data_IF_145604489059
#
_entry.id   IF_145604489059
#
_cell.length_a   1.000
_cell.length_b   1.000
_cell.length_c   1.000
_cell.angle_alpha   90.00
_cell.angle_beta   90.00
_cell.angle_gamma   90.00
#
_symmetry.space_group_name_H-M   'P 1'
#
loop_
_entity.id
_entity.type
_entity.pdbx_description
1 polymer ?
#
# COMPACT_ATOMS: atom_id res chain seq x y z
N UNK A 1 -8.48 -30.76 -8.38
CA UNK A 1 -7.94 -29.67 -8.76
C UNK A 1 -8.99 -28.31 -8.72
N UNK A 2 -8.34 -27.99 -7.26
CA UNK A 2 -9.10 -26.91 -6.92
C UNK A 2 -9.43 -25.51 -8.58
N UNK A 3 -11.06 -25.62 -8.53
CA UNK A 3 -11.01 -24.22 -10.08
C UNK A 3 -12.27 -23.49 -9.13
N UNK A 4 -11.81 -22.24 -9.30
CA UNK A 4 -13.02 -21.20 -8.78
C UNK A 4 -14.23 -21.70 -9.04
N UNK A 5 -14.43 -21.46 -7.78
CA UNK A 5 -16.33 -22.28 -7.72
C UNK A 5 -17.20 -20.67 -8.60
N UNK A 6 -18.20 -21.77 -9.35
CA UNK A 6 -19.44 -20.56 -10.10
C UNK A 6 -19.83 -19.79 -9.26
N UNK A 7 -19.74 -18.19 -9.76
CA UNK A 7 -19.93 -17.34 -9.01
C UNK A 7 -21.20 -16.93 -9.78
N UNK A 8 -21.98 -15.81 -9.16
CA UNK A 8 -23.09 -14.62 -10.00
C UNK A 8 -23.40 -13.70 -9.29
N UNK A 9 -23.81 -13.06 -10.64
CA UNK A 9 -23.99 -11.32 -10.07
C UNK A 9 -24.26 -10.98 -8.69
N UNK A 10 -25.33 -12.36 -7.88
CA UNK A 10 -25.90 -11.65 -6.87
C UNK A 10 -24.74 -11.84 -5.91
N UNK A 11 -23.74 -13.02 -6.04
CA UNK A 11 -22.36 -13.02 -5.20
C UNK A 11 -21.86 -11.91 -4.93
N UNK A 12 -21.80 -10.70 -6.29
CA UNK A 12 -21.70 -9.61 -6.18
C UNK A 12 -21.89 -8.25 -5.61
N UNK A 13 -23.30 -8.56 -5.88
CA UNK A 13 -24.26 -7.65 -4.93
C UNK A 13 -24.15 -7.92 -3.89
N UNK A 14 -23.75 -8.81 -2.88
CA UNK A 14 -23.50 -9.50 -1.68
C UNK A 14 -22.72 -8.62 -0.67
N UNK A 15 -20.82 -8.18 -1.51
CA UNK A 15 -20.35 -7.85 -1.40
C UNK A 15 -19.95 -6.55 -1.95
N UNK A 16 -20.55 -5.75 -2.72
CA UNK A 16 -20.16 -4.40 -3.56
C UNK A 16 -21.57 -3.84 -3.52
N UNK A 17 -21.49 -2.40 -3.07
CA UNK A 17 -22.61 -1.32 -2.99
C UNK A 17 -23.45 -1.49 -4.46
N UNK A 18 -24.87 -1.61 -4.43
CA UNK A 18 -25.47 -1.05 -5.54
C UNK A 18 -25.23 0.05 -6.73
N UNK A 19 -24.43 1.12 -5.93
CA UNK A 19 -23.74 1.74 -6.83
C UNK A 19 -22.21 1.90 -7.69
N UNK A 20 -22.16 1.19 -6.47
CA UNK A 20 -20.02 0.70 -7.07
C UNK A 20 -20.50 -0.44 -8.25
N UNK A 21 -21.71 -1.12 -7.89
CA UNK A 21 -21.96 -2.57 -9.02
C UNK A 21 -22.45 -1.68 -10.29
N UNK A 22 -22.92 -0.88 -10.16
CA UNK A 22 -23.74 0.03 -11.30
C UNK A 22 -22.70 0.41 -12.13
N UNK A 23 -21.97 0.75 -11.44
CA UNK A 23 -20.44 1.68 -12.09
C UNK A 23 -19.54 0.68 -12.50
N UNK A 24 -19.69 -0.89 -12.48
CA UNK A 24 -18.76 -2.40 -12.72
C UNK A 24 -19.43 -2.64 -13.89
N UNK A 25 -20.70 -2.71 -14.08
CA UNK A 25 -21.33 -2.84 -15.36
C UNK A 25 -20.94 -2.28 -16.29
N UNK A 26 -21.21 -0.35 -16.31
CA UNK A 26 -20.22 0.46 -17.25
C UNK A 26 -18.89 0.05 -17.61
N UNK A 27 -18.05 -0.47 -16.64
CA UNK A 27 -16.48 -0.88 -16.61
C UNK A 27 -16.18 -2.05 -17.62
N UNK A 28 -17.18 -3.11 -17.43
CA UNK A 28 -17.07 -4.52 -17.86
C UNK A 28 -17.64 -3.80 -19.38
N UNK A 29 -19.05 -3.13 -19.76
CA UNK A 29 -19.43 -3.10 -21.27
C UNK A 29 -18.30 -2.32 -21.72
N UNK A 30 -17.41 -1.32 -21.60
CA UNK A 30 -16.72 -0.69 -22.23
C UNK A 30 -15.44 -1.58 -22.14
N UNK A 31 -15.38 -2.97 -21.65
CA UNK A 31 -13.83 -3.24 -22.03
C UNK A 31 -12.83 -2.70 -21.15
N UNK A 32 -12.96 -2.20 -20.37
CA UNK A 32 -11.91 -1.53 -19.78
C UNK A 32 -11.07 -2.42 -18.83
N UNK A 33 -11.37 -4.04 -18.56
CA UNK A 33 -10.90 -4.82 -17.95
C UNK A 33 -10.07 -5.63 -19.13
N UNK A 34 -8.40 -5.66 -18.72
CA UNK A 34 -7.51 -6.46 -19.64
C UNK A 34 -6.62 -6.70 -18.87
N UNK A 35 -5.25 -8.01 -19.66
CA UNK A 35 -4.11 -8.18 -18.75
C UNK A 35 -4.63 -9.84 -18.19
N UNK A 36 -6.00 -10.08 -18.20
CA UNK A 36 -6.39 -11.68 -17.34
C UNK A 36 -6.16 -12.46 -17.30
N UNK A 37 -5.68 -12.50 -16.31
CA UNK A 37 -5.27 -14.13 -15.56
C UNK A 37 -5.60 -14.81 -14.73
N UNK A 38 -5.94 -16.10 -14.82
CA UNK A 38 -6.09 -17.20 -13.45
C UNK A 38 -5.26 -17.54 -13.11
N UNK A 39 -4.46 -17.21 -11.81
CA UNK A 39 -3.71 -17.80 -11.05
C UNK A 39 -4.73 -19.18 -9.67
N UNK A 40 -4.23 -20.48 -10.40
CA UNK A 40 -5.31 -21.03 -9.09
C UNK A 40 -6.71 -20.25 -8.77
N UNK A 41 -6.85 -20.14 -7.37
CA UNK A 41 -7.99 -19.62 -6.85
C UNK A 41 -7.98 -18.22 -7.19
N UNK A 42 -7.22 -17.62 -7.76
CA UNK A 42 -7.39 -16.01 -8.02
C UNK A 42 -7.53 -15.72 -9.65
N UNK A 43 -8.15 -14.18 -9.38
CA UNK A 43 -8.57 -13.77 -10.92
C UNK A 43 -7.36 -12.63 -10.62
N UNK A 44 -6.92 -12.09 -11.37
CA UNK A 44 -5.99 -10.59 -11.52
C UNK A 44 -6.26 -10.04 -12.93
N UNK A 45 -6.40 -8.78 -13.02
CA UNK A 45 -6.22 -7.88 -14.32
C UNK A 45 -5.97 -6.53 -14.26
N UNK A 46 -5.91 -6.18 -15.14
CA UNK A 46 -5.87 -4.52 -15.04
C UNK A 46 -6.95 -3.71 -15.15
N UNK A 47 -7.63 -2.81 -14.72
CA UNK A 47 -8.54 -1.80 -14.95
C UNK A 47 -8.28 -0.48 -15.59
N UNK A 48 -8.67 -0.21 -16.49
CA UNK A 48 -8.59 1.37 -17.68
C UNK A 48 -9.02 2.13 -16.23
N UNK A 49 -8.60 3.01 -15.79
CA UNK A 49 -9.66 3.68 -14.72
C UNK A 49 -9.86 5.33 -15.32
N UNK A 50 -9.84 6.31 -15.29
CA UNK A 50 -10.34 7.69 -15.24
C UNK A 50 -8.43 8.54 -14.94
N UNK A 51 -7.84 8.14 -14.21
CA UNK A 51 -6.22 8.18 -14.24
C UNK A 51 -5.22 7.68 -15.10
N UNK A 52 -4.80 7.77 -15.73
CA UNK A 52 -3.59 7.89 -16.46
C UNK A 52 -2.66 6.29 -16.30
N UNK A 53 -2.44 6.09 -15.19
CA UNK A 53 -2.24 4.36 -14.77
C UNK A 53 -3.57 3.79 -14.73
N UNK A 54 -3.42 2.15 -15.08
CA UNK A 54 -4.48 1.72 -15.08
C UNK A 54 -4.18 0.35 -13.33
N UNK A 55 -5.67 0.37 -13.04
CA UNK A 55 -5.13 -0.17 -11.36
C UNK A 55 -5.46 -1.81 -11.75
N UNK A 56 -4.02 -1.93 -10.61
CA UNK A 56 -4.15 -3.21 -11.01
C UNK A 56 -5.65 -3.87 -9.58
N UNK A 57 -5.98 -5.39 -9.59
CA UNK A 57 -7.38 -5.51 -9.13
C UNK A 57 -7.21 -7.66 -9.28
N UNK A 58 -7.99 -7.59 -8.23
CA UNK A 58 -7.10 -8.72 -8.04
C UNK A 58 -8.87 -9.53 -6.53
N UNK A 59 -9.11 -10.40 -7.21
CA UNK A 59 -9.78 -11.33 -6.22
C UNK A 59 -9.97 -12.89 -6.13
N UNK A 60 -9.22 -13.07 -5.11
CA UNK A 60 -8.84 -14.34 -4.38
C UNK A 60 -10.16 -15.24 -3.83
N UNK A 61 -10.51 -16.56 -4.33
CA UNK A 61 -11.72 -17.57 -4.00
C UNK A 61 -10.81 -19.02 -3.09
N UNK A 62 -11.68 -19.20 -2.29
CA UNK A 62 -11.72 -20.55 -2.03
C UNK A 62 -12.98 -21.46 -2.37
N UNK A 63 -13.28 -22.57 -1.72
CA UNK A 63 -14.62 -23.63 -2.14
C UNK A 63 -15.66 -23.35 -2.06
N UNK A 64 -16.15 -21.99 -1.34
CA UNK A 64 -17.29 -21.28 -0.78
C UNK A 64 -17.68 -20.24 -1.51
N UNK A 65 -16.35 -19.24 -2.33
CA UNK A 65 -16.93 -18.22 -2.75
C UNK A 65 -15.62 -17.03 -2.52
N UNK A 66 -15.76 -16.55 -2.36
CA UNK A 66 -14.80 -14.92 -2.95
C UNK A 66 -14.85 -14.95 -1.31
N UNK A 67 -13.35 -15.33 -1.08
CA UNK A 67 -12.66 -14.51 0.11
C UNK A 67 -11.44 -13.34 0.24
N UNK A 68 -11.27 -12.67 -0.61
CA UNK A 68 -10.52 -11.73 -0.79
C UNK A 68 -11.02 -10.97 -2.09
N UNK A 69 -10.73 -9.24 -1.95
CA UNK A 69 -10.99 -8.59 -2.84
C UNK A 69 -9.79 -7.53 -2.82
N UNK A 70 -9.29 -7.01 -3.53
CA UNK A 70 -7.81 -6.27 -3.91
C UNK A 70 -7.78 -5.21 -5.28
N UNK A 71 -7.82 -3.80 -4.97
CA UNK A 71 -7.70 -3.28 -6.00
C UNK A 71 -7.34 -2.05 -5.60
N UNK A 72 -6.17 -1.32 -6.46
CA UNK A 72 -4.91 -0.33 -6.72
C UNK A 72 -5.56 0.78 -6.24
N UNK A 73 -7.22 1.23 -6.43
CA UNK A 73 -7.83 2.13 -6.28
C UNK A 73 -8.12 2.44 -5.39
N UNK A 74 -8.09 4.20 -5.05
CA UNK A 74 -8.30 4.91 -3.34
C UNK A 74 -9.48 4.19 -2.91
N UNK A 75 -10.13 3.33 -3.28
CA UNK A 75 -11.36 2.80 -2.59
C UNK A 75 -11.39 1.48 -2.35
N UNK A 76 -10.21 0.57 -2.51
CA UNK A 76 -9.79 -0.57 -1.87
C UNK A 76 -10.86 -1.67 -2.90
N UNK A 77 -10.95 -2.69 -1.93
CA UNK A 77 -11.43 -4.01 -2.30
C UNK A 77 -13.18 -3.82 -3.00
N UNK A 78 -13.53 -3.27 -2.02
CA UNK A 78 -15.12 -2.91 -2.45
C UNK A 78 -15.67 -1.93 -3.46
N UNK A 79 -15.04 -2.09 -4.82
CA UNK A 79 -15.13 -0.58 -5.76
C UNK A 79 -15.67 -1.68 -6.93
N UNK A 80 -15.98 -0.12 -8.03
CA UNK A 80 -16.68 -0.91 -8.93
C UNK A 80 -15.34 -1.27 -10.06
N UNK A 81 -14.26 -1.36 -9.99
CA UNK A 81 -13.21 -2.26 -11.11
C UNK A 81 -13.00 -3.87 -10.50
N UNK A 82 -13.36 -4.25 -9.12
CA UNK A 82 -13.48 -5.41 -8.22
C UNK A 82 -14.77 -6.36 -9.21
N UNK A 83 -15.88 -5.20 -8.93
CA UNK A 83 -17.45 -5.66 -10.20
C UNK A 83 -16.95 -6.09 -11.40
N UNK A 84 -16.40 -5.16 -12.21
CA UNK A 84 -16.25 -5.37 -13.22
C UNK A 84 -15.22 -6.43 -13.81
N UNK A 85 -14.27 -6.59 -12.74
CA UNK A 85 -13.48 -7.81 -13.06
C UNK A 85 -14.14 -9.22 -12.96
N UNK A 86 -15.08 -9.59 -11.89
CA UNK A 86 -15.87 -10.32 -11.23
C UNK A 86 -16.99 -10.98 -12.53
N UNK A 87 -17.79 -9.31 -13.14
CA UNK A 87 -18.39 -9.71 -14.29
C UNK A 87 -17.95 -9.67 -15.20
N UNK A 88 -16.75 -9.57 -15.74
CA UNK A 88 -15.92 -10.09 -17.12
C UNK A 88 -15.79 -11.64 -16.76
N UNK A 89 -15.55 -11.96 -15.67
CA UNK A 89 -15.25 -13.78 -15.16
C UNK A 89 -16.55 -14.37 -15.12
N UNK A 90 -17.45 -13.35 -14.67
CA UNK A 90 -19.47 -14.48 -14.99
C UNK A 90 -19.65 -14.38 -16.59
N UNK A 91 -19.14 -13.71 -17.52
CA UNK A 91 -19.95 -13.19 -18.36
C UNK A 91 -18.99 -13.54 -19.93
N UNK A 92 -17.54 -13.65 -19.56
CA UNK A 92 -16.51 -13.81 -20.73
C UNK A 92 -15.61 -14.60 -20.12
N UNK A 93 -15.52 -15.80 -19.63
CA UNK A 93 -14.70 -16.33 -18.49
C UNK A 93 -13.73 -17.31 -19.61
N UNK A 94 -13.35 -16.82 -20.93
CA UNK A 94 -12.94 -17.21 -21.81
C UNK A 94 -11.72 -16.68 -21.95
N UNK A 95 -12.04 -14.95 -21.82
CA UNK A 95 -10.83 -13.78 -21.49
C UNK A 95 -9.06 -14.37 -20.34
N UNK A 96 -10.20 -14.70 -19.74
CA UNK A 96 -8.71 -15.19 -19.02
C UNK A 96 -7.81 -16.34 -19.42
N UNK A 97 -6.76 -16.03 -19.05
CA UNK A 97 -5.41 -16.94 -19.67
C UNK A 97 -5.09 -17.67 -18.09
N UNK A 98 -5.12 -19.19 -17.84
CA UNK A 98 -4.50 -19.63 -16.73
C UNK A 98 -3.07 -19.93 -16.88
N UNK A 99 -2.70 -19.31 -15.83
CA UNK A 99 -1.18 -18.61 -15.32
C UNK A 99 -0.93 -19.60 -14.32
N UNK A 100 0.63 -20.39 -14.31
CA UNK A 100 0.95 -20.42 -12.99
C UNK A 100 1.02 -19.88 -12.11
N UNK A 101 1.09 -20.16 -10.89
CA UNK A 101 1.65 -19.45 -9.74
C UNK A 101 3.03 -18.63 -9.55
N UNK A 102 3.23 -17.60 -9.26
CA UNK A 102 4.56 -17.09 -9.48
C UNK A 102 5.61 -17.92 -8.36
N UNK A 103 5.47 -18.29 -7.91
CA UNK A 103 6.70 -19.02 -6.33
C UNK A 103 6.46 -20.37 -7.36
N UNK A 104 5.66 -21.27 -7.54
CA UNK A 104 5.70 -21.78 -8.77
C UNK A 104 6.58 -21.88 -9.60
N UNK A 105 6.81 -20.62 -10.70
CA UNK A 105 7.66 -20.23 -11.49
C UNK A 105 8.82 -20.06 -11.37
N UNK A 106 9.33 -19.17 -9.94
CA UNK A 106 10.34 -19.17 -8.92
C UNK A 106 10.65 -20.16 -8.59
N UNK A 107 10.26 -21.29 -8.25
CA UNK A 107 11.02 -22.94 -7.45
C UNK A 107 11.09 -23.25 -8.64
N UNK A 108 10.71 -23.46 -10.01
CA UNK A 108 10.98 -23.88 -11.23
C UNK A 108 12.20 -23.81 -12.06
N UNK A 109 12.37 -22.57 -11.78
CA UNK A 109 13.96 -21.56 -11.88
C UNK A 109 15.05 -21.98 -11.54
N UNK A 110 15.61 -22.63 -12.43
CA UNK A 110 17.50 -22.24 -12.13
C UNK A 110 18.00 -21.18 -11.80
N UNK A 111 18.78 -20.84 -10.25
CA UNK A 111 19.70 -20.21 -10.22
C UNK A 111 19.93 -18.77 -11.40
N UNK A 112 20.51 -19.63 -12.33
CA UNK A 112 20.89 -19.00 -13.33
C UNK A 112 20.48 -18.06 -14.36
N UNK A 113 18.78 -18.77 -14.33
CA UNK A 113 17.50 -18.08 -15.39
C UNK A 113 17.65 -16.67 -13.95
N UNK A 114 17.24 -17.27 -13.20
CA UNK A 114 17.39 -16.32 -11.58
C UNK A 114 17.56 -15.19 -11.80
N UNK A 115 19.03 -14.57 -11.53
CA UNK A 115 20.01 -14.15 -12.54
C UNK A 115 19.57 -13.27 -13.10
N UNK A 116 19.24 -13.99 -14.45
CA UNK A 116 19.32 -13.34 -15.34
C UNK A 116 17.85 -12.67 -15.57
N UNK A 117 16.83 -13.00 -14.69
CA UNK A 117 15.68 -12.53 -14.38
C UNK A 117 15.85 -10.81 -13.64
N UNK A 118 16.58 -11.12 -12.45
CA UNK A 118 16.74 -10.49 -11.52
C UNK A 118 17.78 -8.87 -12.59
N UNK A 119 18.41 -9.11 -13.21
CA UNK A 119 19.51 -8.12 -14.13
C UNK A 119 18.79 -7.23 -15.11
N UNK A 120 17.68 -8.44 -15.54
CA UNK A 120 16.33 -7.37 -16.70
C UNK A 120 15.58 -6.84 -15.96
N UNK A 121 15.17 -6.98 -14.56
CA UNK A 121 14.36 -5.95 -13.92
C UNK A 121 15.20 -4.82 -13.56
N UNK A 122 15.93 -4.73 -13.17
CA UNK A 122 17.28 -3.95 -12.17
C UNK A 122 17.46 -2.90 -13.37
N UNK A 123 17.28 -3.32 -14.59
CA UNK A 123 17.88 -2.33 -15.84
C UNK A 123 16.34 -1.49 -16.23
N UNK A 124 14.96 -2.32 -15.73
CA UNK A 124 14.17 -1.23 -16.27
C UNK A 124 13.75 -0.50 -15.29
N UNK A 125 13.56 -0.83 -13.50
CA UNK A 125 13.50 -0.24 -12.73
C UNK A 125 14.91 -0.22 -11.77
N UNK A 126 15.57 0.78 -11.77
CA UNK A 126 17.05 1.06 -10.98
C UNK A 126 17.06 1.34 -9.81
N UNK A 127 15.86 1.31 -9.01
CA UNK A 127 15.68 1.53 -7.95
C UNK A 127 15.77 0.36 -6.93
N UNK A 128 15.31 -0.81 -7.28
CA UNK A 128 15.08 -2.09 -6.54
C UNK A 128 16.97 -2.29 -6.85
N UNK A 129 17.85 -2.02 -6.97
CA UNK A 129 18.67 -2.35 -7.15
C UNK A 129 19.24 -2.52 -5.39
N UNK A 130 18.90 -1.37 -4.78
CA UNK A 130 18.97 -1.16 -3.14
C UNK A 130 18.28 -2.69 -2.47
N UNK A 131 17.44 -3.79 -2.93
CA UNK A 131 17.24 -4.65 -2.33
C UNK A 131 18.05 -5.74 -2.63
N UNK A 132 19.16 -5.86 -3.39
CA UNK A 132 20.55 -6.50 -3.37
C UNK A 132 21.04 -6.80 -2.34
N UNK A 133 21.06 -5.53 -1.80
CA UNK A 133 21.89 -5.22 -0.37
C UNK A 133 21.21 -6.41 1.05
N UNK A 134 19.67 -6.68 0.93
CA UNK A 134 19.04 -7.25 1.78
C UNK A 134 19.21 -8.84 1.73
N UNK A 135 19.89 -9.27 0.55
CA UNK A 135 20.27 -10.61 0.10
C UNK A 135 21.71 -11.10 0.62
N UNK A 136 22.30 -9.68 0.37
CA UNK A 136 23.99 -9.80 0.83
C UNK A 136 24.27 -9.37 2.15
N UNK A 137 23.35 -10.25 2.70
CA UNK A 137 23.81 -9.84 4.49
C UNK A 137 25.18 -9.90 5.19
N UNK A 138 26.36 -10.35 4.77
CA UNK A 138 27.28 -10.58 4.76
C UNK A 138 28.67 -9.26 4.84
N UNK A 139 27.76 -8.49 3.98
CA UNK A 139 28.59 -7.36 3.15
C UNK A 139 27.87 -6.38 3.51
N UNK A 140 26.65 -6.63 4.20
CA UNK A 140 25.67 -5.36 4.68
C UNK A 140 26.15 -5.37 6.03
N UNK A 141 25.97 -6.22 7.10
CA UNK A 141 26.56 -6.33 8.09
C UNK A 141 28.11 -5.57 8.88
N UNK A 142 28.75 -5.10 7.56
CA UNK A 142 29.92 -4.68 7.71
C UNK A 142 29.80 -2.87 7.75
N UNK A 143 28.85 -2.41 7.13
CA UNK A 143 28.29 -0.99 6.36
C UNK A 143 26.89 -0.11 7.21
N UNK A 144 27.57 0.50 8.50
CA UNK A 144 26.08 1.33 8.38
C UNK A 144 25.40 2.30 7.62
N UNK A 145 26.34 2.69 6.53
CA UNK A 145 25.49 3.27 5.56
C UNK A 145 24.70 2.92 4.69
N UNK A 146 24.81 1.51 4.34
CA UNK A 146 23.76 0.74 3.81
C UNK A 146 22.33 0.58 4.06
N UNK A 147 21.99 0.93 5.43
CA UNK A 147 21.02 0.58 6.69
C UNK A 147 20.69 2.44 6.30
N UNK A 148 21.28 3.10 6.48
CA UNK A 148 21.00 4.45 6.87
C UNK A 148 20.55 4.82 5.07
N UNK A 149 21.15 4.35 4.16
CA UNK A 149 20.22 4.77 2.51
C UNK A 149 19.04 3.84 2.60
N UNK A 150 18.71 2.82 3.10
CA UNK A 150 17.40 2.08 3.28
C UNK A 150 16.45 2.95 3.45
N UNK A 151 16.69 3.04 5.02
CA UNK A 151 16.16 4.51 5.59
C UNK A 151 15.40 5.14 4.75
N UNK A 152 16.53 6.22 4.50
CA UNK A 152 16.74 7.06 3.32
C UNK A 152 15.77 7.37 2.57
N UNK A 153 15.62 6.25 1.78
CA UNK A 153 14.90 5.87 0.59
C UNK A 153 13.77 5.32 0.60
N UNK A 154 13.36 4.82 1.85
CA UNK A 154 12.02 4.60 2.23
C UNK A 154 11.29 5.41 2.28
N UNK A 155 11.36 6.98 2.69
CA UNK A 155 11.07 8.21 2.70
C UNK A 155 10.92 8.88 1.13
N UNK A 156 11.75 8.48 0.55
CA UNK A 156 11.79 9.12 -0.99
C UNK A 156 10.85 8.73 -1.64
N UNK A 157 10.60 7.42 -1.67
CA UNK A 157 9.54 7.18 -2.37
C UNK A 157 8.07 7.06 -1.88
N UNK A 158 8.09 7.08 -0.50
CA UNK A 158 6.70 8.00 -0.06
C UNK A 158 6.48 8.80 -0.34
N UNK A 159 6.41 9.87 -1.27
CA UNK A 159 5.37 11.08 -1.37
C UNK A 159 5.27 11.18 -2.85
N UNK A 160 4.09 11.16 -3.35
CA UNK A 160 3.73 12.26 -4.29
C UNK A 160 2.06 11.42 -5.45
N UNK A 161 1.86 10.35 -4.82
CA UNK A 161 0.65 9.51 -5.72
C UNK A 161 0.44 9.01 -4.88
N UNK A 162 -1.34 8.89 -4.54
CA UNK A 162 -2.26 8.79 -3.32
C UNK A 162 -2.12 7.06 -3.81
N UNK A 163 -1.81 6.26 -2.74
CA UNK A 163 -1.33 4.77 -2.70
C UNK A 163 -0.08 4.56 -2.10
N UNK A 164 0.90 5.44 -1.53
CA UNK A 164 2.08 5.42 -1.43
C UNK A 164 2.52 5.16 -0.02
N UNK A 165 1.52 5.59 0.57
CA UNK A 165 1.70 5.92 2.41
C UNK A 165 1.55 4.74 3.23
N UNK A 166 1.34 2.91 2.23
CA UNK A 166 2.10 2.17 2.84
C UNK A 166 3.53 1.57 2.91
N UNK A 167 4.13 2.65 1.55
CA UNK A 167 5.41 1.81 1.36
C UNK A 167 6.22 1.94 2.10
N UNK A 168 5.99 3.31 2.51
CA UNK A 168 6.95 3.77 3.83
C UNK A 168 7.18 2.62 5.17
N UNK A 169 5.82 2.52 5.43
CA UNK A 169 6.13 1.13 6.95
C UNK A 169 6.43 -0.07 6.31
N UNK A 170 6.23 -0.38 5.03
CA UNK A 170 6.85 -1.91 4.91
C UNK A 170 8.62 -1.79 4.71
N UNK A 171 8.63 -1.06 3.84
CA UNK A 171 10.12 -0.62 3.98
C UNK A 171 10.95 -1.09 5.25
N UNK A 172 10.64 -0.08 5.91
CA UNK A 172 11.38 0.13 7.55
C UNK A 172 10.55 -0.91 8.48
N UNK A 173 9.69 -1.93 8.46
CA UNK A 173 9.67 -3.34 8.49
C UNK A 173 10.29 -3.91 8.02
N UNK A 174 10.88 -4.00 6.98
CA UNK A 174 12.01 -5.04 6.05
C UNK A 174 13.65 -4.62 6.87
N UNK A 175 13.74 -3.62 6.76
CA UNK A 175 14.85 -3.25 7.34
C UNK A 175 14.72 -3.01 8.86
N UNK A 176 14.20 -3.51 9.95
CA UNK A 176 13.32 -3.78 11.27
C UNK A 176 13.60 -5.40 11.40
N UNK A 177 13.25 -6.19 10.24
CA UNK A 177 12.92 -7.76 10.10
C UNK A 177 14.70 -7.77 10.13
N UNK A 178 15.58 -6.95 8.98
CA UNK A 178 16.99 -7.98 8.92
C UNK A 178 17.83 -7.37 10.42
N UNK A 179 17.45 -6.49 11.19
CA UNK A 179 17.80 -6.22 12.70
C UNK A 179 17.34 -7.24 13.54
N UNK A 180 15.98 -7.75 13.49
CA UNK A 180 15.72 -8.85 14.05
C UNK A 180 16.35 -10.10 14.16
N UNK A 181 16.69 -10.71 12.86
CA UNK A 181 17.23 -11.67 12.17
C UNK A 181 18.94 -11.26 12.58
N UNK A 182 19.78 -10.41 12.54
CA UNK A 182 21.01 -10.38 13.03
C UNK A 182 20.87 -11.04 14.59
N UNK A 183 19.73 -10.48 15.55
CA UNK A 183 19.53 -10.65 16.67
C UNK A 183 19.41 -12.46 17.12
N UNK A 184 18.80 -13.03 16.11
CA UNK A 184 18.63 -14.41 16.47
C UNK A 184 19.87 -14.84 16.23
N UNK A 185 20.71 -14.32 15.23
CA UNK A 185 22.14 -15.39 14.88
C UNK A 185 23.39 -14.65 15.46
N UNK A 186 22.94 -13.72 17.11
CA UNK A 186 23.86 -13.88 17.94
C UNK A 186 24.60 -12.46 17.51
N UNK A 187 24.74 -11.94 16.21
CA UNK A 187 25.28 -10.40 15.94
C UNK A 187 24.68 -8.92 16.38
N UNK A 188 24.58 -9.30 17.65
CA UNK A 188 24.06 -8.05 18.32
C UNK A 188 24.66 -6.65 17.92
N UNK A 189 26.07 -6.77 17.43
CA UNK A 189 26.75 -5.61 16.97
C UNK A 189 26.21 -4.95 15.58
N UNK A 190 25.79 -5.80 14.80
CA UNK A 190 24.76 -5.40 13.70
C UNK A 190 23.98 -5.43 13.89
N UNK A 191 22.88 -6.19 14.87
CA UNK A 191 21.63 -5.31 15.22
C UNK A 191 21.46 -4.07 15.54
N UNK A 192 22.06 -3.69 16.48
CA UNK A 192 22.51 -1.99 17.19
C UNK A 192 22.81 -1.14 16.23
N UNK A 193 23.78 -2.00 15.25
CA UNK A 193 23.84 -0.56 14.33
C UNK A 193 22.64 -0.55 13.72
N UNK A 194 21.80 -1.54 12.77
CA UNK A 194 20.45 -1.09 11.90
C UNK A 194 19.44 -0.82 13.08
N UNK A 195 19.23 -1.04 14.53
CA UNK A 195 18.79 -0.46 15.09
C UNK A 195 18.61 1.04 15.61
N UNK A 196 20.28 1.29 15.63
CA UNK A 196 20.23 3.13 15.53
C UNK A 196 19.85 3.70 14.01
N UNK A 197 20.18 3.04 12.92
CA UNK A 197 19.69 3.73 11.74
C UNK A 197 18.30 4.27 11.58
N UNK A 198 17.54 3.11 12.31
CA UNK A 198 15.86 2.72 12.78
C UNK A 198 15.71 3.91 13.65
N UNK A 199 16.28 4.21 14.75
CA UNK A 199 16.15 5.31 15.87
C UNK A 199 16.52 7.04 15.50
N UNK A 200 17.80 7.00 14.84
CA UNK A 200 17.86 8.29 14.62
C UNK A 200 17.39 8.66 13.07
N UNK A 201 16.33 7.74 12.80
CA UNK A 201 15.63 9.23 12.01
C UNK A 201 14.83 10.25 12.66
N UNK A 202 14.78 10.32 13.97
CA UNK A 202 14.33 11.25 14.55
C UNK A 202 15.20 12.59 14.77
N UNK A 203 16.63 12.08 14.17
CA UNK A 203 18.01 13.15 14.44
C UNK A 203 17.67 14.09 13.14
N UNK A 204 16.73 13.69 11.85
CA UNK A 204 16.84 13.88 10.43
C UNK A 204 15.45 15.00 10.51
N UNK A 205 15.63 16.02 10.82
CA UNK A 205 14.61 17.20 10.76
C UNK A 205 13.30 16.77 9.32
N UNK A 206 14.26 16.97 8.29
CA UNK A 206 13.22 16.78 6.72
C UNK A 206 12.67 15.58 6.84
N UNK A 207 13.46 14.50 7.36
CA UNK A 207 12.76 12.89 7.46
C UNK A 207 11.77 12.99 8.50
N UNK A 208 11.69 13.74 9.80
CA UNK A 208 10.86 13.83 11.00
C UNK A 208 9.29 14.68 10.33
N UNK A 209 9.92 15.91 9.46
CA UNK A 209 8.93 16.77 8.58
C UNK A 209 7.93 15.90 7.84
N UNK A 210 8.86 14.96 6.97
CA UNK A 210 7.62 14.05 6.52
C UNK A 210 6.93 12.81 6.42
N UNK A 211 7.40 12.39 7.94
CA UNK A 211 6.61 11.14 8.50
C UNK A 211 5.43 12.37 9.40
N UNK A 212 5.66 13.39 9.68
CA UNK A 212 4.67 14.13 10.60
C UNK A 212 3.69 14.53 9.41
N UNK A 213 3.90 14.99 8.28
CA UNK A 213 3.43 15.10 6.80
C UNK A 213 2.30 13.69 6.25
N UNK A 214 3.24 12.40 6.11
CA UNK A 214 2.77 11.12 6.00
C UNK A 214 1.46 11.26 7.14
N UNK A 215 1.61 11.08 8.34
CA UNK A 215 0.57 10.68 9.39
C UNK A 215 -0.49 11.94 9.46
N UNK A 216 0.05 13.48 9.69
CA UNK A 216 -1.44 13.87 9.13
C UNK A 216 -2.38 14.12 8.14
N UNK A 217 -1.13 13.05 6.64
CA UNK A 217 -2.35 13.54 5.65
C UNK A 217 -3.20 11.97 5.90
N UNK A 218 -2.90 11.07 6.34
CA UNK A 218 -3.82 10.14 7.10
C UNK A 218 -4.65 10.14 7.84
N UNK A 219 -4.65 11.12 9.10
CA UNK A 219 -5.53 11.55 9.80
C UNK A 219 -6.14 12.48 8.94
N UNK A 220 -6.23 13.25 8.04
CA UNK A 220 -6.83 14.27 7.40
C UNK A 220 -7.56 13.23 6.61
N UNK A 221 -7.34 12.47 6.03
CA UNK A 221 -8.34 11.50 4.83
C UNK A 221 -9.57 11.33 5.85
N UNK A 222 -8.95 10.41 6.83
CA UNK A 222 -9.99 9.62 7.96
C UNK A 222 -11.32 11.03 8.32
N UNK A 223 -10.40 12.08 8.92
CA UNK A 223 -11.62 13.01 8.87
C UNK A 223 -12.01 13.13 7.80
N UNK A 224 -11.48 13.74 6.40
CA UNK A 224 -12.76 13.93 5.60
C UNK A 224 -13.65 12.57 4.85
N UNK A 225 -12.92 11.54 5.07
CA UNK A 225 -14.29 10.45 4.94
C UNK A 225 -15.20 10.68 6.13
N UNK A 226 -15.01 11.31 6.89
CA UNK A 226 -15.95 10.84 8.22
C UNK A 226 -15.77 10.09 9.68
N UNK A 227 -14.66 9.80 9.40
CA UNK A 227 -14.17 9.39 10.47
C UNK A 227 -14.34 7.46 10.44
N UNK A 228 -13.62 6.79 8.91
CA UNK A 228 -13.63 5.60 9.16
C UNK A 228 -12.59 4.61 9.68
N UNK A 229 -12.19 5.22 10.30
CA UNK A 229 -10.91 4.55 11.40
C UNK A 229 -9.74 3.73 10.45
N UNK A 230 -9.36 4.93 9.60
CA UNK A 230 -8.03 4.43 8.74
C UNK A 230 -7.30 4.88 9.39
N UNK A 231 -6.67 5.78 9.97
CA UNK A 231 -5.80 6.31 10.53
C UNK A 231 -6.14 6.73 12.33
N UNK A 232 -6.38 5.72 12.88
CA UNK A 232 -7.43 5.99 14.13
C UNK A 232 -6.04 6.43 15.52
N UNK A 233 -4.82 5.73 15.26
CA UNK A 233 -3.79 5.86 15.99
C UNK A 233 -2.95 7.84 15.67
N UNK A 234 -2.82 7.94 14.62
CA UNK A 234 -2.14 8.99 13.23
C UNK A 234 -2.66 10.04 14.62
N UNK A 235 -3.28 10.85 15.20
CA UNK A 235 -3.25 11.56 15.88
C UNK A 235 -2.40 11.72 17.20
N UNK A 236 -2.77 10.64 18.15
CA UNK A 236 -1.94 10.24 19.25
C UNK A 236 -0.45 10.13 18.83
N UNK A 237 -0.06 9.39 17.98
CA UNK A 237 1.09 9.20 17.43
C UNK A 237 2.08 10.83 17.45
N UNK A 238 1.33 11.69 16.74
CA UNK A 238 2.03 12.88 16.12
C UNK A 238 1.77 13.73 17.54
N UNK A 239 1.01 13.38 18.98
CA UNK A 239 1.01 14.02 19.75
C UNK A 239 1.55 13.86 20.54
N UNK A 240 2.12 12.35 20.67
CA UNK A 240 3.59 11.84 21.36
C UNK A 240 4.65 12.01 21.05
N UNK A 241 4.86 12.20 19.88
CA UNK A 241 5.87 11.96 19.16
C UNK A 241 6.47 13.07 18.60
N UNK A 242 6.10 14.26 18.28
CA UNK A 242 6.39 15.75 17.60
C UNK A 242 6.86 16.40 18.44
N UNK A 243 8.09 17.20 18.15
CA UNK A 243 8.76 18.45 18.94
C UNK A 243 7.53 19.59 19.25
N UNK A 244 8.03 20.67 19.69
CA UNK A 244 7.61 21.32 19.73
C UNK A 244 7.63 22.32 18.33
N UNK A 245 8.40 22.61 17.78
CA UNK A 245 8.59 23.27 16.50
C UNK A 245 7.69 22.25 15.50
N UNK A 246 7.72 20.84 15.30
CA UNK A 246 6.87 20.14 14.47
C UNK A 246 5.22 20.09 15.07
N UNK A 247 4.62 19.86 16.59
CA UNK A 247 3.40 20.68 16.98
C UNK A 247 3.09 22.01 16.30
N UNK A 248 3.55 23.12 15.98
CA UNK A 248 3.72 24.36 15.54
C UNK A 248 3.51 24.48 14.11
N UNK A 249 4.03 23.70 13.43
CA UNK A 249 4.06 23.17 11.45
C UNK A 249 2.69 22.31 11.56
N UNK A 250 2.32 21.17 12.35
CA UNK A 250 1.20 20.70 12.20
C UNK A 250 -0.53 21.32 12.25
N UNK A 251 -0.24 22.54 13.74
CA UNK A 251 -1.03 23.13 14.04
C UNK A 251 -1.14 24.43 12.38
N UNK A 252 -0.44 24.34 11.63
CA UNK A 252 -0.50 25.24 10.57
C UNK A 252 -1.34 24.69 9.55
N UNK A 253 -1.05 23.24 9.01
CA UNK A 253 -1.34 22.68 8.26
C UNK A 253 -3.06 22.16 9.00
N UNK A 254 -3.56 22.19 10.03
CA UNK A 254 -4.62 22.07 10.74
C UNK A 254 -5.51 23.56 10.09
N UNK A 255 -4.82 24.70 10.73
CA UNK A 255 -5.82 25.54 10.64
C UNK A 255 -5.98 25.95 8.96
N UNK A 256 -4.78 25.55 7.66
CA UNK A 256 -5.45 25.79 6.34
C UNK A 256 -6.05 24.64 6.09
N UNK A 257 -6.49 23.39 6.64
CA UNK A 257 -7.72 22.46 6.35
C UNK A 257 -8.93 23.09 6.67
N UNK A 258 -8.81 23.43 8.21
CA UNK A 258 -10.37 24.46 8.65
C UNK A 258 -10.82 25.22 7.81
N UNK A 259 -9.64 26.48 7.46
CA UNK A 259 -10.03 27.21 6.17
C UNK A 259 -10.11 27.14 5.13
N UNK A 260 -10.16 25.67 4.48
CA UNK A 260 -10.71 25.22 3.25
C UNK A 260 -12.44 25.38 3.21
N UNK A 261 -13.32 25.58 2.10
CA UNK A 261 -14.56 24.98 2.03
C UNK A 261 -14.97 23.42 2.12
N UNK A 262 -15.47 23.31 3.51
CA UNK A 262 -16.07 21.50 3.35
C UNK A 262 -17.25 21.06 2.37
N UNK A 263 -16.08 20.47 1.60
CA UNK A 263 -16.82 20.03 0.25
C UNK A 263 -16.33 18.26 0.64
N UNK A 264 -16.66 17.92 1.25
CA UNK A 264 -17.26 16.11 2.57
C UNK A 264 -18.20 15.28 1.86
N UNK A 265 -19.27 16.77 2.42
CA UNK A 265 -20.70 16.23 2.42
C UNK A 265 -21.00 15.62 3.77
N UNK A 266 -20.42 15.23 4.31
CA UNK A 266 -20.96 14.54 5.80
C UNK A 266 -21.06 15.69 7.01
N UNK A 267 -20.73 17.03 6.57
CA UNK A 267 -21.65 17.62 7.77
C UNK A 267 -20.11 18.29 8.59
N UNK A 268 -19.99 19.79 8.26
CA UNK A 268 -18.91 20.83 9.09
C UNK A 268 -18.72 20.51 10.14
N UNK A 269 -19.54 20.38 11.50
CA UNK A 269 -19.70 19.88 12.65
C UNK A 269 -19.09 18.89 12.48
N UNK A 270 -18.59 17.61 12.17
CA UNK A 270 -17.45 16.72 12.44
C UNK A 270 -16.49 17.22 12.08
N UNK A 271 -16.29 17.38 11.10
CA UNK A 271 -14.61 18.03 10.69
C UNK A 271 -14.21 19.23 11.50
N UNK A 272 -14.82 20.17 11.72
CA UNK A 272 -14.57 21.21 13.02
C UNK A 272 -14.58 20.70 14.24
N UNK A 273 -14.88 19.28 15.05
CA UNK A 273 -14.77 19.45 16.33
C UNK A 273 -13.14 18.39 16.24
N UNK A 274 -13.22 17.18 15.36
CA UNK A 274 -12.33 16.51 15.13
C UNK A 274 -10.85 17.55 14.84
N UNK A 275 -10.72 18.45 14.14
CA UNK A 275 -10.05 19.54 13.64
C UNK A 275 -9.65 20.35 15.06
N UNK A 276 -10.76 20.71 15.40
CA UNK A 276 -10.44 21.68 16.68
C UNK A 276 -10.43 20.71 17.92
N UNK A 277 -10.62 19.59 18.31
CA UNK A 277 -9.85 18.69 19.41
C UNK A 277 -8.53 18.65 19.19
N UNK A 278 -8.13 18.39 18.28
CA UNK A 278 -6.45 18.03 17.62
C UNK A 278 -5.69 19.18 17.55
N UNK A 279 -6.02 20.37 17.37
CA UNK A 279 -5.48 21.39 17.48
C UNK A 279 -5.52 21.77 19.11
N UNK A 280 -6.57 21.90 20.10
CA UNK A 280 -6.14 22.30 21.68
C UNK A 280 -5.00 21.26 21.83
N UNK A 281 -4.89 19.88 21.49
CA UNK A 281 -3.66 19.08 21.90
C UNK A 281 -2.45 19.00 21.65
N UNK A 282 -2.11 20.03 20.45
CA UNK A 282 -1.21 20.34 19.45
C UNK A 282 -0.27 21.40 20.44
#
# INVERSE_FOLDING_TARGET
MNTIPTITEQDIRNIIDPASFQRGQTYYNSDAIFNTRQQGMALKARCQGSRSQAYRVEVAFNNAGIVSNQCSCPLGGHCKHVAALLLTWIHDPEKFLEQPEVDQLLEQSTKAELISLIKKMLRREPELESLLQTVNKQQAAANPEIYRRQVNNAFQHGGYEWGDTYEVGDELSSVKETADEFVQEGDYASAVTVYECLANVQDDKALREHIMQVLFTAFNFDVKAGGIGVAEEAPDILLKHASPDERRMIAGWVREELARPDNSGWGTRFRDQWYGGFLLDL
#
